data_IF_572689998410
#
_entry.id   IF_572689998410
#
_cell.length_a   1.000
_cell.length_b   1.000
_cell.length_c   1.000
_cell.angle_alpha   90.00
_cell.angle_beta   90.00
_cell.angle_gamma   90.00
#
_symmetry.space_group_name_H-M   'P 1'
#
loop_
_entity.id
_entity.type
_entity.pdbx_description
1 polymer ?
#
# COMPACT_ATOMS: atom_id res chain seq x y z
N UNK A 1 5.52 -12.97 25.59
CA UNK A 1 5.88 -11.47 24.87
C UNK A 1 6.74 -11.58 23.84
N UNK A 2 6.67 -11.82 22.41
CA UNK A 2 8.02 -11.40 22.27
C UNK A 2 8.23 -10.14 21.28
N UNK A 3 9.60 -10.12 20.42
CA UNK A 3 9.94 -8.98 19.79
C UNK A 3 10.30 -9.63 18.29
N UNK A 4 9.66 -8.72 17.59
CA UNK A 4 10.85 -8.98 15.91
C UNK A 4 10.81 -7.42 15.45
N UNK A 5 12.33 -7.20 15.02
CA UNK A 5 13.19 -5.73 15.01
C UNK A 5 12.95 -6.04 13.23
N UNK A 6 12.52 -4.99 12.78
CA UNK A 6 12.47 -4.79 11.31
C UNK A 6 13.71 -4.21 10.77
N UNK A 7 15.03 -3.92 11.29
CA UNK A 7 15.94 -3.78 11.10
C UNK A 7 17.03 -4.58 11.64
N UNK A 8 17.83 -6.24 10.82
CA UNK A 8 18.44 -6.93 11.80
C UNK A 8 20.05 -6.17 12.40
N UNK A 9 20.20 -6.56 13.38
CA UNK A 9 21.63 -5.80 14.01
C UNK A 9 22.45 -7.09 13.59
N UNK A 10 23.84 -6.72 13.54
CA UNK A 10 25.17 -7.43 13.44
C UNK A 10 25.22 -8.63 13.56
N UNK A 11 25.10 -9.77 12.55
CA UNK A 11 24.94 -11.43 12.74
C UNK A 11 23.65 -12.13 12.41
N UNK A 12 22.60 -11.07 12.37
CA UNK A 12 21.12 -11.26 12.12
C UNK A 12 21.06 -11.24 10.60
N UNK A 13 20.15 -12.28 10.38
CA UNK A 13 19.56 -12.26 9.01
C UNK A 13 18.87 -11.42 8.10
N UNK A 14 19.86 -10.55 7.01
CA UNK A 14 19.19 -9.49 6.37
C UNK A 14 20.47 -8.20 6.56
N UNK A 15 21.07 -8.71 7.83
CA UNK A 15 22.09 -7.38 8.23
C UNK A 15 23.06 -7.31 6.91
N UNK A 16 23.31 -8.10 6.29
CA UNK A 16 24.89 -8.54 5.30
C UNK A 16 23.75 -7.53 3.92
N UNK A 17 22.42 -6.87 4.08
CA UNK A 17 22.09 -5.92 3.07
C UNK A 17 22.33 -4.69 3.28
N UNK A 18 22.72 -4.12 4.34
CA UNK A 18 22.78 -2.81 5.14
C UNK A 18 24.67 -2.64 4.91
N UNK A 19 25.12 -1.73 4.03
CA UNK A 19 26.88 -1.28 4.21
C UNK A 19 27.24 -0.43 5.31
N UNK A 20 28.14 -1.20 5.71
CA UNK A 20 28.71 -0.56 6.93
C UNK A 20 27.93 -0.55 8.26
N UNK A 21 27.94 0.77 8.97
CA UNK A 21 26.87 0.76 10.20
C UNK A 21 25.28 1.78 9.64
N UNK A 22 25.24 1.50 8.65
CA UNK A 22 24.50 2.21 7.79
C UNK A 22 22.54 1.57 8.48
N UNK A 23 22.43 0.56 9.01
CA UNK A 23 21.82 -0.32 9.57
C UNK A 23 21.36 0.82 10.92
N UNK A 24 22.24 1.66 11.16
CA UNK A 24 21.80 2.12 12.99
C UNK A 24 20.74 3.36 12.84
N UNK A 25 20.68 3.70 11.63
CA UNK A 25 20.27 4.89 11.34
C UNK A 25 18.85 4.48 10.73
N UNK A 26 18.27 3.45 10.29
CA UNK A 26 17.62 2.64 9.68
C UNK A 26 16.72 3.10 9.08
N UNK A 27 15.24 3.53 9.77
CA UNK A 27 13.84 3.73 8.85
C UNK A 27 12.94 1.89 9.44
N UNK A 28 12.19 1.67 8.65
CA UNK A 28 11.09 0.34 8.60
C UNK A 28 10.57 0.18 9.54
N UNK A 29 9.42 1.77 9.59
CA UNK A 29 8.64 1.76 10.36
C UNK A 29 7.76 0.91 9.90
N UNK A 30 6.99 0.63 11.38
CA UNK A 30 5.57 -0.43 11.16
C UNK A 30 4.16 0.42 11.73
N UNK A 31 4.02 1.85 10.87
CA UNK A 31 2.95 2.42 11.59
C UNK A 31 1.43 2.35 10.70
N UNK A 32 1.31 1.24 9.77
CA UNK A 32 0.24 0.66 9.78
C UNK A 32 -0.35 -0.74 10.19
N UNK A 33 -1.37 -0.88 10.87
CA UNK A 33 -2.43 -2.40 11.23
C UNK A 33 -1.44 -3.45 10.05
N UNK A 34 -1.27 -4.36 10.18
CA UNK A 34 -0.74 -6.08 9.59
C UNK A 34 -2.63 -6.52 9.37
N UNK A 35 -2.35 -8.19 9.29
CA UNK A 35 -3.78 -8.79 9.15
C UNK A 35 -3.00 -10.18 9.90
N UNK A 36 -3.66 -10.84 10.58
CA UNK A 36 -3.44 -12.10 10.67
C UNK A 36 -4.20 -13.12 10.00
N UNK A 37 -3.73 -14.23 9.67
CA UNK A 37 -3.98 -15.82 9.25
C UNK A 37 -4.39 -16.74 10.65
N UNK A 38 -5.99 -16.92 10.56
CA UNK A 38 -5.85 -18.05 11.87
C UNK A 38 -5.89 -19.12 11.36
N UNK A 39 -5.39 -19.85 10.28
CA UNK A 39 -5.58 -21.27 9.92
C UNK A 39 -3.86 -21.48 9.70
N UNK A 40 -3.28 -20.39 9.36
CA UNK A 40 -1.79 -20.41 9.29
C UNK A 40 -0.91 -19.85 10.23
N UNK A 41 -2.06 -19.61 11.30
CA UNK A 41 -1.40 -19.09 12.68
C UNK A 41 -0.51 -17.97 12.21
N UNK A 42 -0.28 -16.99 11.14
CA UNK A 42 0.40 -15.84 10.40
C UNK A 42 -0.35 -14.54 11.07
N UNK A 43 0.86 -13.68 11.23
CA UNK A 43 0.80 -12.30 10.95
C UNK A 43 1.43 -11.50 10.03
N UNK A 44 1.03 -10.90 9.29
CA UNK A 44 1.88 -10.30 8.28
C UNK A 44 1.89 -8.83 8.32
N UNK A 45 2.39 -8.47 8.44
CA UNK A 45 2.78 -7.02 8.50
C UNK A 45 3.78 -5.85 7.47
N UNK A 46 3.51 -5.42 7.23
CA UNK A 46 4.26 -4.16 5.98
C UNK A 46 5.23 -3.21 6.99
N UNK A 47 6.78 -3.02 6.67
CA UNK A 47 7.24 -2.19 6.99
C UNK A 47 7.12 -1.31 6.26
N UNK A 48 8.27 0.28 6.66
CA UNK A 48 8.01 1.07 6.26
C UNK A 48 9.49 1.58 5.12
N UNK A 49 9.68 2.39 4.53
CA UNK A 49 10.92 2.99 3.70
C UNK A 49 12.22 2.99 4.30
N UNK A 50 13.66 2.12 4.19
CA UNK A 50 14.61 2.87 5.16
C UNK A 50 15.18 4.32 5.52
N UNK A 51 16.39 4.66 6.21
CA UNK A 51 16.73 5.93 6.41
C UNK A 51 18.32 5.94 6.27
N UNK A 52 18.33 7.22 5.23
CA UNK A 52 17.80 8.65 5.14
C UNK A 52 16.96 7.84 3.73
N UNK A 53 16.03 8.98 3.94
CA UNK A 53 14.70 8.37 2.78
C UNK A 53 15.11 8.29 1.11
N UNK A 54 15.87 9.61 0.95
CA UNK A 54 16.13 9.80 -0.24
C UNK A 54 17.87 9.33 -0.70
N UNK A 55 18.56 9.94 -0.15
CA UNK A 55 20.27 9.43 -0.14
C UNK A 55 20.36 7.78 0.24
N UNK A 56 20.39 7.17 -0.71
CA UNK A 56 20.44 5.55 -0.51
C UNK A 56 22.07 5.03 -1.31
N UNK A 57 22.80 6.51 -1.17
CA UNK A 57 24.48 6.41 -1.18
C UNK A 57 25.01 6.12 0.13
N UNK A 58 24.56 6.38 1.08
CA UNK A 58 24.78 6.36 2.47
C UNK A 58 24.68 4.75 2.75
N UNK A 59 23.60 4.01 2.58
CA UNK A 59 23.02 2.31 3.09
C UNK A 59 22.75 1.82 1.55
N UNK A 60 24.10 1.56 0.68
CA UNK A 60 24.19 0.76 -0.36
C UNK A 60 23.95 -0.69 0.74
N UNK A 61 23.04 -1.51 -0.63
CA UNK A 61 22.20 -2.34 -0.91
C UNK A 61 20.96 -2.32 -0.35
N UNK A 62 19.95 -3.39 -0.36
CA UNK A 62 18.82 -4.00 -0.25
C UNK A 62 18.01 -3.25 0.69
N UNK A 63 18.92 -3.32 1.77
CA UNK A 63 18.24 -2.39 3.32
C UNK A 63 17.41 -3.57 3.77
N UNK A 64 17.44 -4.87 3.97
CA UNK A 64 16.28 -6.03 4.14
C UNK A 64 16.24 -5.61 6.23
N UNK A 65 14.93 -5.06 6.91
CA UNK A 65 13.63 -5.50 6.18
C UNK A 65 12.71 -4.61 5.66
N UNK A 66 13.48 -3.35 4.87
CA UNK A 66 12.76 -1.94 4.75
C UNK A 66 11.35 -2.24 3.72
N UNK A 67 10.68 -1.64 3.12
CA UNK A 67 9.43 -2.01 2.31
C UNK A 67 9.20 -3.75 1.59
N UNK A 68 8.62 -4.09 2.90
CA UNK A 68 8.51 -5.68 2.95
C UNK A 68 7.42 -5.88 2.74
N UNK A 69 6.56 -6.96 2.85
CA UNK A 69 5.62 -7.69 4.08
C UNK A 69 6.86 -8.92 4.76
N UNK A 70 6.49 -8.87 6.53
CA UNK A 70 6.81 -10.32 7.07
C UNK A 70 5.90 -10.78 7.51
N UNK A 71 5.99 -12.23 7.41
CA UNK A 71 5.19 -13.46 7.61
C UNK A 71 5.87 -13.78 8.58
N UNK A 72 5.27 -13.70 10.24
CA UNK A 72 5.46 -14.06 11.07
C UNK A 72 4.56 -15.26 12.34
N UNK A 73 5.09 -16.07 12.50
CA UNK A 73 4.70 -17.13 13.56
C UNK A 73 3.93 -16.12 15.08
N UNK A 74 2.65 -16.51 15.41
CA UNK A 74 1.87 -15.62 15.79
C UNK A 74 2.13 -15.82 17.59
N UNK A 75 2.78 -16.96 17.44
CA UNK A 75 2.93 -17.48 19.08
C UNK A 75 4.47 -17.55 19.32
N UNK A 76 5.32 -17.06 18.35
CA UNK A 76 7.01 -17.36 18.68
C UNK A 76 7.27 -15.59 18.04
N UNK A 77 6.83 -15.18 17.31
CA UNK A 77 7.45 -14.21 16.40
C UNK A 77 8.50 -14.79 15.53
N UNK A 78 8.62 -15.53 15.47
CA UNK A 78 9.91 -16.29 14.34
C UNK A 78 9.52 -15.75 13.09
N UNK A 79 10.49 -14.98 11.95
CA UNK A 79 9.90 -15.06 10.72
C UNK A 79 9.86 -16.36 9.83
N UNK A 80 8.60 -16.41 9.27
CA UNK A 80 8.48 -17.36 8.47
C UNK A 80 9.02 -17.45 7.28
N UNK A 81 8.36 -16.29 6.29
CA UNK A 81 9.04 -15.58 4.82
C UNK A 81 8.88 -14.44 5.22
N UNK A 82 9.47 -13.11 4.20
CA UNK A 82 9.32 -12.02 3.76
C UNK A 82 9.29 -11.87 2.19
N UNK A 83 8.78 -10.57 1.61
CA UNK A 83 9.28 -10.45 0.52
C UNK A 83 9.66 -9.08 0.63
N UNK A 84 10.19 -8.10 -0.17
CA UNK A 84 10.62 -7.21 -0.50
C UNK A 84 9.70 -6.14 -1.73
N UNK A 85 9.10 -5.47 -1.29
CA UNK A 85 8.47 -4.60 -2.52
C UNK A 85 9.39 -3.51 -3.48
N UNK A 86 10.17 -3.10 -3.09
CA UNK A 86 11.37 -2.10 -3.24
C UNK A 86 12.40 -2.58 -2.33
N UNK A 87 13.25 -3.01 -3.24
CA UNK A 87 14.73 -2.98 -2.58
C UNK A 87 15.38 -1.89 -3.05
N UNK A 88 16.30 -1.18 -1.76
CA UNK A 88 16.84 0.30 -1.54
C UNK A 88 15.89 1.21 -2.29
N UNK A 89 15.00 0.89 -1.49
CA UNK A 89 13.84 2.33 -1.53
C UNK A 89 14.54 3.78 -1.04
N UNK A 90 14.54 4.81 -2.39
CA UNK A 90 15.16 5.76 -2.44
C UNK A 90 13.72 6.99 -2.87
N UNK A 91 12.55 6.85 -2.59
CA UNK A 91 11.52 7.45 -2.84
C UNK A 91 10.32 7.40 -1.58
N UNK A 92 10.71 6.59 -0.70
CA UNK A 92 9.54 7.04 0.59
C UNK A 92 8.41 5.90 -0.09
N UNK A 93 8.61 4.75 -0.67
CA UNK A 93 6.89 4.12 -1.01
C UNK A 93 6.87 3.25 -0.24
N UNK A 94 6.69 3.25 1.55
CA UNK A 94 6.17 2.16 2.19
C UNK A 94 5.86 1.26 2.20
N UNK A 95 5.83 -0.04 2.29
CA UNK A 95 5.21 -1.25 1.95
C UNK A 95 4.03 -1.55 3.05
N UNK A 96 3.08 -0.28 3.61
CA UNK A 96 2.31 -0.67 4.73
C UNK A 96 1.14 -0.45 4.16
N UNK A 97 0.73 -0.72 3.60
CA UNK A 97 -0.50 -1.70 2.82
C UNK A 97 -1.01 -2.72 3.54
N UNK A 98 -2.70 -2.45 4.09
CA UNK A 98 -3.05 -3.52 4.61
C UNK A 98 -2.77 -4.78 3.94
N UNK A 99 -2.56 -5.88 4.13
CA UNK A 99 -2.64 -7.33 3.71
C UNK A 99 -3.57 -7.65 3.13
N UNK A 100 -4.23 -7.88 1.86
CA UNK A 100 -5.93 -8.09 1.64
C UNK A 100 -5.36 -9.73 1.38
N UNK A 101 -6.02 -10.98 2.52
CA UNK A 101 -5.99 -12.23 2.37
C UNK A 101 -7.38 -12.74 1.67
N UNK A 102 -6.74 -13.36 0.58
CA UNK A 102 -8.18 -13.98 -0.21
C UNK A 102 -7.61 -15.74 -0.32
N UNK A 103 -8.84 -16.65 -0.30
CA UNK A 103 -8.99 -17.91 -0.91
C UNK A 103 -10.35 -17.83 -1.41
N UNK A 104 -8.73 -18.17 -2.81
CA UNK A 104 -9.80 -18.11 -4.65
C UNK A 104 -8.92 -19.06 -5.52
N UNK A 105 -10.04 -18.90 -6.47
CA UNK A 105 -9.01 -19.72 -7.37
C UNK A 105 -8.13 -19.23 -8.32
N UNK A 106 -6.74 -19.65 -8.45
CA UNK A 106 -5.68 -19.07 -9.05
C UNK A 106 -5.06 -20.22 -10.14
N UNK A 107 -5.29 -19.55 -11.41
CA UNK A 107 -4.16 -20.31 -12.00
C UNK A 107 -4.81 -22.38 -12.13
N UNK A 108 -6.11 -22.21 -11.80
CA UNK A 108 -6.96 -23.82 -11.65
C UNK A 108 -7.05 -24.44 -10.77
N UNK A 109 -6.32 -23.64 -9.66
CA UNK A 109 -6.05 -24.14 -8.29
C UNK A 109 -6.66 -23.52 -7.11
N UNK A 110 -7.17 -23.77 -6.02
CA UNK A 110 -7.59 -22.94 -5.10
C UNK A 110 -6.43 -22.52 -4.63
N UNK A 111 -6.19 -21.46 -4.25
CA UNK A 111 -4.63 -20.55 -3.38
C UNK A 111 -5.16 -19.99 -2.48
N UNK A 112 -4.58 -20.00 -1.45
CA UNK A 112 -4.45 -19.17 -0.05
C UNK A 112 -3.18 -17.57 -0.68
N UNK A 113 -4.03 -16.56 -1.15
CA UNK A 113 -3.42 -15.49 -1.88
C UNK A 113 -2.91 -14.51 -0.47
N UNK A 114 -2.12 -13.26 -1.22
CA UNK A 114 -1.83 -12.32 -0.73
C UNK A 114 -2.00 -11.27 -2.04
N UNK A 115 -3.10 -10.01 -1.46
CA UNK A 115 -3.47 -9.10 -2.78
C UNK A 115 -2.64 -7.66 -2.19
N UNK A 116 -1.47 -7.15 -3.13
CA UNK A 116 -0.66 -6.25 -2.34
C UNK A 116 -1.18 -5.14 -3.52
N UNK A 117 -1.83 -3.90 -3.55
CA UNK A 117 -1.45 -2.63 -4.02
C UNK A 117 -0.22 -1.74 -3.35
N UNK A 118 0.35 -2.09 -3.87
CA UNK A 118 1.89 -1.37 -2.93
C UNK A 118 2.06 0.14 -3.92
N UNK A 119 2.63 1.11 -2.43
CA UNK A 119 3.10 2.20 -2.96
C UNK A 119 4.22 3.03 -3.77
N UNK A 120 4.33 1.98 -4.77
CA UNK A 120 5.12 2.04 -5.74
C UNK A 120 4.87 1.69 -7.09
N UNK A 121 3.34 1.87 -6.74
CA UNK A 121 2.19 1.37 -8.09
C UNK A 121 2.13 0.09 -8.73
N UNK A 122 2.83 -0.88 -8.38
CA UNK A 122 2.80 -2.24 -8.93
C UNK A 122 1.81 -3.23 -7.90
N UNK A 123 0.86 -3.81 -8.20
CA UNK A 123 0.10 -4.93 -7.48
C UNK A 123 0.69 -5.85 -7.74
N UNK A 124 1.05 -6.54 -6.41
CA UNK A 124 1.55 -7.89 -6.16
C UNK A 124 0.51 -9.23 -5.90
N UNK A 125 0.65 -10.18 -6.46
CA UNK A 125 0.12 -11.26 -6.02
C UNK A 125 0.97 -12.37 -5.88
N UNK A 126 0.89 -12.40 -4.51
CA UNK A 126 2.26 -13.87 -3.36
C UNK A 126 1.05 -14.74 -3.17
N UNK A 127 1.67 -16.02 -2.97
CA UNK A 127 1.35 -17.20 -2.17
C UNK A 127 1.44 -16.68 -0.50
N UNK A 128 0.57 -16.77 0.20
CA UNK A 128 0.38 -16.26 1.64
C UNK A 128 1.06 -16.96 2.45
N UNK A 129 1.11 -18.53 1.87
CA UNK A 129 1.99 -19.75 2.77
C UNK A 129 3.30 -19.61 2.74
N UNK A 130 3.74 -19.16 1.91
CA UNK A 130 5.19 -19.66 1.08
C UNK A 130 5.81 -18.02 0.98
N UNK A 131 5.49 -16.72 0.52
CA UNK A 131 5.66 -15.78 -0.01
C UNK A 131 6.16 -15.90 -1.51
N UNK A 132 5.47 -16.74 -1.72
CA UNK A 132 6.22 -17.03 -4.00
C UNK A 132 5.27 -15.77 -4.51
N UNK A 133 6.38 -14.97 -4.95
CA UNK A 133 5.72 -14.04 -6.05
C UNK A 133 4.91 -15.45 -7.22
N UNK A 134 3.81 -14.81 -7.25
CA UNK A 134 2.84 -15.52 -8.48
C UNK A 134 2.68 -14.44 -9.62
N UNK A 135 2.47 -13.08 -9.65
CA UNK A 135 2.59 -12.56 -10.91
C UNK A 135 2.35 -10.67 -9.73
N UNK A 136 2.66 -10.40 -10.99
CA UNK A 136 2.74 -8.14 -10.30
C UNK A 136 2.63 -7.64 -12.03
N UNK A 137 1.68 -6.43 -11.65
CA UNK A 137 1.20 -5.38 -12.86
C UNK A 137 0.97 -4.13 -12.08
N UNK A 138 1.40 -3.25 -13.01
CA UNK A 138 1.08 -2.03 -12.71
C UNK A 138 -0.42 -1.99 -12.53
N UNK A 139 -0.52 -0.81 -11.21
CA UNK A 139 -2.14 -0.49 -11.20
C UNK A 139 -2.60 1.01 -11.32
N UNK A 140 -1.04 1.43 -10.94
CA UNK A 140 -1.33 3.18 -11.16
C UNK A 140 -0.22 3.38 -12.00
N UNK A 141 0.14 4.75 -12.84
CA UNK A 141 1.52 5.16 -13.37
C UNK A 141 2.54 5.46 -12.82
N UNK A 142 3.72 4.29 -13.00
CA UNK A 142 4.89 4.29 -12.77
C UNK A 142 5.98 4.34 -14.14
N UNK A 143 6.88 4.59 -13.51
CA UNK A 143 7.96 5.44 -14.30
C UNK A 143 9.53 4.32 -14.05
N UNK A 144 9.46 4.25 -12.56
CA UNK A 144 10.70 3.73 -11.92
C UNK A 144 11.09 2.07 -12.65
N UNK A 145 10.31 1.34 -12.86
CA UNK A 145 10.60 -0.17 -12.98
C UNK A 145 10.21 -0.70 -14.19
N UNK A 146 10.82 -1.12 -15.72
CA UNK A 146 10.54 -1.96 -16.38
C UNK A 146 9.64 -3.06 -16.30
N UNK A 147 9.89 -4.21 -15.35
CA UNK A 147 9.49 -4.86 -15.40
C UNK A 147 9.41 -5.57 -13.83
N UNK A 148 8.94 -6.46 -13.34
CA UNK A 148 9.21 -7.82 -12.66
C UNK A 148 9.54 -8.57 -12.82
N UNK A 149 10.75 -9.27 -12.07
CA UNK A 149 11.22 -10.64 -12.86
C UNK A 149 10.87 -12.04 -11.94
N UNK A 150 11.47 -12.88 -12.19
CA UNK A 150 10.60 -14.15 -11.66
C UNK A 150 10.58 -14.07 -10.92
N UNK A 151 10.98 -13.18 -9.33
CA UNK A 151 11.20 -13.69 -8.16
C UNK A 151 10.12 -12.54 -7.52
N UNK A 152 9.55 -11.67 -8.73
CA UNK A 152 9.10 -10.34 -7.98
C UNK A 152 10.10 -9.20 -7.87
N UNK A 153 10.82 -9.50 -7.97
CA UNK A 153 12.08 -7.97 -7.89
C UNK A 153 12.46 -6.88 -8.85
N UNK A 154 11.86 -5.87 -8.62
CA UNK A 154 11.63 -4.64 -9.80
C UNK A 154 13.15 -4.35 -10.54
N UNK A 155 13.12 -4.91 -11.94
CA UNK A 155 14.19 -4.35 -12.55
C UNK A 155 13.90 -2.93 -12.69
N UNK A 156 15.06 -1.84 -12.19
CA UNK A 156 14.98 -0.68 -12.31
C UNK A 156 15.00 0.00 -13.80
N UNK A 157 14.80 1.26 -14.02
CA UNK A 157 14.80 2.19 -15.41
C UNK A 157 15.88 2.83 -14.24
N UNK A 158 17.29 2.89 -15.67
CA UNK A 158 18.17 4.07 -15.26
C UNK A 158 17.78 5.21 -15.16
N UNK A 159 18.28 5.84 -14.39
CA UNK A 159 18.18 7.75 -14.08
C UNK A 159 17.04 8.04 -13.50
N UNK A 160 16.38 6.84 -13.04
CA UNK A 160 15.32 7.14 -11.60
C UNK A 160 15.69 7.19 -10.44
N UNK A 161 16.93 7.49 -9.88
CA UNK A 161 17.60 7.71 -8.40
C UNK A 161 17.04 8.99 -8.92
N UNK A 162 16.85 9.64 -7.25
CA UNK A 162 17.40 10.88 -6.91
C UNK A 162 18.51 11.37 -7.74
N UNK A 163 18.61 13.25 -7.56
CA UNK A 163 19.85 13.28 -7.63
C UNK A 163 19.98 15.06 -7.16
N UNK A 164 21.31 15.49 -7.55
CA UNK A 164 21.23 17.03 -6.33
C UNK A 164 20.54 18.09 -7.41
N UNK A 165 20.70 17.70 -8.63
CA UNK A 165 19.31 18.87 -9.62
C UNK A 165 18.12 17.98 -10.02
N UNK A 166 17.35 17.21 -8.81
CA UNK A 166 16.15 16.64 -9.22
C UNK A 166 15.45 15.64 -10.08
N UNK A 167 15.17 14.57 -10.07
CA UNK A 167 14.77 13.71 -10.62
C UNK A 167 13.41 13.30 -10.47
N UNK A 168 12.62 13.26 -12.34
CA UNK A 168 11.00 13.30 -11.92
C UNK A 168 10.70 11.72 -11.99
N UNK A 169 10.03 11.48 -11.16
CA UNK A 169 9.31 10.31 -11.09
C UNK A 169 8.59 9.71 -10.63
N UNK A 170 7.42 8.90 -11.36
CA UNK A 170 6.11 7.92 -10.94
C UNK A 170 6.22 7.10 -10.20
N UNK A 171 5.70 6.43 -9.63
CA UNK A 171 4.64 7.29 -8.98
C UNK A 171 5.22 8.64 -7.99
N UNK A 172 4.32 9.79 -7.77
CA UNK A 172 4.74 10.56 -6.68
C UNK A 172 4.93 10.30 -4.86
N UNK A 173 5.52 10.86 -4.39
CA UNK A 173 6.10 10.69 -2.73
C UNK A 173 4.59 9.67 -2.34
N UNK A 174 3.26 10.33 -2.65
CA UNK A 174 2.19 9.87 -2.42
C UNK A 174 1.78 8.34 -2.39
N UNK A 175 2.68 7.78 -3.81
CA UNK A 175 2.33 6.45 -4.09
C UNK A 175 1.16 6.46 -4.96
N UNK A 176 1.17 4.92 -5.79
CA UNK A 176 -0.04 4.90 -6.68
C UNK A 176 -1.10 4.79 -5.82
N UNK A 177 -1.35 3.84 -4.15
CA UNK A 177 -1.95 4.18 -2.96
C UNK A 177 -0.82 4.63 -2.21
N UNK A 178 -1.88 4.14 -0.85
CA UNK A 178 -1.19 4.65 0.24
C UNK A 178 -2.09 3.59 1.67
N UNK A 179 -1.89 4.14 2.50
CA UNK A 179 -2.01 3.63 3.86
C UNK A 179 -3.77 3.28 4.31
N UNK A 180 -4.38 3.98 3.45
CA UNK A 180 -5.83 4.00 3.51
C UNK A 180 -6.59 2.33 2.44
N UNK A 181 -7.09 1.95 3.86
CA UNK A 181 -7.50 0.26 3.50
C UNK A 181 -8.31 -0.07 1.86
N UNK A 182 -7.29 -0.89 1.37
CA UNK A 182 -8.03 -1.51 -0.12
C UNK A 182 -9.38 -2.77 0.84
N UNK A 183 -9.95 -2.80 -0.28
CA UNK A 183 -10.80 -3.94 0.06
C UNK A 183 -10.88 -5.19 -1.01
N UNK A 184 -10.93 -6.61 -0.45
CA UNK A 184 -11.43 -7.54 -1.39
C UNK A 184 -13.03 -7.92 -1.68
N UNK A 185 -13.42 -8.38 -2.43
CA UNK A 185 -14.89 -8.75 -2.67
C UNK A 185 -14.74 -10.49 -3.01
N UNK A 186 -15.30 -11.31 -2.42
CA UNK A 186 -14.62 -13.02 -2.84
C UNK A 186 -16.11 -12.47 -3.65
N UNK A 187 -17.45 -11.76 -3.72
CA UNK A 187 -18.33 -12.34 -4.55
C UNK A 187 -18.01 -12.12 -5.96
N UNK A 188 -17.49 -10.98 -6.50
CA UNK A 188 -17.21 -10.24 -7.57
C UNK A 188 -15.63 -11.07 -7.85
N UNK A 189 -14.71 -11.33 -7.07
CA UNK A 189 -13.63 -11.36 -7.08
C UNK A 189 -12.78 -10.62 -7.83
N UNK A 190 -12.86 -9.30 -6.68
CA UNK A 190 -11.90 -8.17 -7.56
C UNK A 190 -11.11 -7.25 -6.28
N UNK A 191 -10.17 -6.45 -6.09
CA UNK A 191 -9.92 -5.64 -5.39
C UNK A 191 -10.05 -4.32 -5.58
N UNK A 192 -10.43 -3.57 -4.78
CA UNK A 192 -11.04 -2.36 -4.50
C UNK A 192 -9.84 -1.72 -4.13
N UNK A 193 -9.37 -0.43 -4.84
CA UNK A 193 -7.97 0.40 -4.45
C UNK A 193 -8.15 1.94 -4.85
N UNK A 194 -8.03 2.98 -4.04
CA UNK A 194 -7.89 4.60 -4.48
C UNK A 194 -6.65 4.40 -4.65
N UNK A 195 -6.57 4.91 -5.89
CA UNK A 195 -5.09 4.71 -6.86
C UNK A 195 -5.10 6.15 -7.66
N UNK A 196 -3.67 6.72 -7.29
CA UNK A 196 -3.35 7.81 -8.09
C UNK A 196 -2.54 7.61 -9.16
N UNK A 197 -2.15 8.42 -10.08
CA UNK A 197 -1.36 8.77 -11.19
C UNK A 197 -0.94 9.99 -10.95
N UNK A 198 0.64 10.43 -10.23
CA UNK A 198 0.61 11.52 -9.89
C UNK A 198 2.87 11.15 -10.17
N UNK A 199 3.31 12.23 -10.41
CA UNK A 199 4.87 12.14 -10.13
C UNK A 199 5.36 13.59 -8.69
N UNK A 200 6.49 12.88 -8.60
CA UNK A 200 7.48 14.31 -7.66
C UNK A 200 8.61 14.11 -8.49
N UNK A 201 9.42 15.21 -8.25
CA UNK A 201 10.93 15.67 -8.51
C UNK A 201 11.69 15.48 -6.97
N UNK A 202 12.65 14.31 -7.13
CA UNK A 202 13.10 13.77 -6.01
C UNK A 202 14.15 14.34 -5.64
N UNK A 203 15.24 15.01 -4.72
CA UNK A 203 16.51 15.24 -4.46
C UNK A 203 17.11 14.73 -3.57
N UNK A 204 18.64 14.46 -3.63
CA UNK A 204 19.23 14.25 -2.21
C UNK A 204 20.13 15.84 -1.74
N UNK A 205 20.35 15.34 -0.93
CA UNK A 205 21.47 15.97 -0.19
C UNK A 205 22.25 15.07 0.84
N UNK A 206 23.49 15.55 0.89
CA UNK A 206 23.86 15.05 2.14
C UNK A 206 23.83 15.91 3.43
N UNK A 207 23.05 14.84 3.96
CA UNK A 207 22.74 15.00 5.79
C UNK A 207 23.93 14.51 6.84
N UNK A 208 24.33 15.24 8.27
CA UNK A 208 24.68 14.41 9.17
C UNK A 208 24.06 14.08 9.65
N UNK A 209 24.00 12.95 10.45
CA UNK A 209 22.99 12.12 11.47
C UNK A 209 23.17 12.75 12.73
N UNK A 210 22.16 13.52 13.20
CA UNK A 210 22.39 13.90 14.73
C UNK A 210 20.82 13.43 15.66
N UNK A 211 21.11 12.46 16.28
CA UNK A 211 19.97 11.56 17.23
C UNK A 211 19.27 13.24 17.82
N UNK A 212 17.70 12.44 17.30
CA UNK A 212 16.76 13.44 17.55
C UNK A 212 16.62 14.72 16.65
N UNK A 213 17.08 14.55 15.78
CA UNK A 213 17.02 15.18 14.79
C UNK A 213 16.27 14.71 13.19
N UNK A 214 15.79 15.81 12.31
CA UNK A 214 15.57 15.01 11.39
C UNK A 214 16.90 14.80 9.93
N UNK A 215 16.49 13.20 9.69
CA UNK A 215 17.56 12.92 8.73
C UNK A 215 16.87 12.03 7.68
N UNK A 216 16.82 12.92 6.46
CA UNK A 216 16.13 11.93 5.56
C UNK A 216 16.77 11.97 4.06
N UNK A 217 18.07 12.96 3.88
CA UNK A 217 18.97 12.86 2.83
C UNK A 217 18.58 13.45 1.32
N UNK A 218 17.39 14.79 1.92
CA UNK A 218 17.02 15.11 0.79
C UNK A 218 15.57 15.30 0.49
N UNK A 219 15.14 15.39 -0.04
CA UNK A 219 13.63 15.70 -0.11
C UNK A 219 12.94 15.55 -1.63
N UNK A 220 11.27 15.90 -2.41
CA UNK A 220 10.58 15.36 -2.78
C UNK A 220 9.69 17.16 -3.01
N UNK A 221 9.58 17.76 -4.01
CA UNK A 221 8.98 18.43 -4.77
C UNK A 221 7.47 17.85 -5.89
N UNK A 222 6.26 17.91 -5.25
CA UNK A 222 5.23 17.64 -6.36
C UNK A 222 4.80 19.02 -6.91
N UNK A 223 4.89 18.50 -8.28
CA UNK A 223 4.04 19.82 -9.18
C UNK A 223 2.51 19.93 -8.60
N UNK A 224 2.36 21.08 -8.14
CA UNK A 224 1.34 21.54 -8.28
C UNK A 224 0.37 22.68 -9.82
N UNK A 225 -0.69 22.73 -10.20
CA UNK A 225 -1.68 22.23 -9.38
C UNK A 225 -2.48 20.64 -8.71
N UNK A 226 -2.87 20.63 -8.27
CA UNK A 226 -3.18 18.96 -7.47
C UNK A 226 -4.61 18.87 -8.51
N UNK A 227 -4.89 19.58 -9.76
CA UNK A 227 -5.30 18.90 -10.97
C UNK A 227 -5.07 18.33 -11.51
N UNK A 228 -3.49 17.89 -11.70
CA UNK A 228 -2.85 17.10 -12.44
C UNK A 228 -2.70 15.58 -12.10
N UNK A 229 -3.16 15.24 -11.13
CA UNK A 229 -2.82 14.07 -9.95
C UNK A 229 -4.56 13.58 -10.98
N UNK A 230 -4.44 12.01 -11.71
CA UNK A 230 -5.58 11.99 -12.13
C UNK A 230 -5.73 10.29 -10.91
N UNK A 231 -6.92 10.68 -10.00
CA UNK A 231 -7.21 9.99 -9.02
C UNK A 231 -8.41 9.29 -9.25
N UNK A 232 -8.04 7.44 -9.07
CA UNK A 232 -9.71 6.72 -9.49
C UNK A 232 -9.99 5.86 -7.95
N UNK A 233 -10.90 5.01 -8.02
CA UNK A 233 -10.86 3.75 -7.16
C UNK A 233 -10.73 2.64 -8.55
N UNK A 234 -10.01 1.96 -8.37
CA UNK A 234 -9.93 1.20 -9.37
C UNK A 234 -10.29 -0.40 -8.87
N UNK A 235 -10.80 -1.30 -9.81
CA UNK A 235 -11.00 -2.74 -9.19
C UNK A 235 -10.38 -3.11 -10.18
N UNK A 236 -9.18 -4.41 -9.52
CA UNK A 236 -8.36 -4.88 -10.17
C UNK A 236 -8.57 -6.43 -9.90
N UNK A 237 -8.25 -7.33 -11.07
CA UNK A 237 -8.71 -8.65 -10.59
C UNK A 237 -7.76 -9.40 -9.75
N UNK A 238 -8.01 -10.36 -8.88
CA UNK A 238 -6.52 -10.82 -8.30
C UNK A 238 -6.31 -12.42 -9.40
N UNK A 239 -6.73 -12.78 -10.58
CA UNK A 239 -6.30 -13.72 -11.31
C UNK A 239 -4.90 -12.93 -12.33
N UNK A 240 -5.11 -11.81 -12.91
CA UNK A 240 -4.49 -11.13 -14.12
C UNK A 240 -3.75 -10.18 -13.63
N UNK A 241 -4.16 -9.20 -12.10
CA UNK A 241 -3.54 -8.14 -11.62
C UNK A 241 -3.93 -6.99 -12.51
N UNK A 242 -4.84 -7.03 -13.26
CA UNK A 242 -5.28 -5.93 -14.59
C UNK A 242 -6.74 -5.71 -13.77
N UNK A 243 -6.60 -3.56 -14.12
CA UNK A 243 -7.98 -3.22 -13.69
C UNK A 243 -9.01 -3.69 -14.78
N UNK A 244 -10.05 -3.99 -13.84
CA UNK A 244 -11.34 -4.16 -14.71
C UNK A 244 -12.27 -2.72 -14.98
N UNK A 245 -12.58 -2.07 -13.81
CA UNK A 245 -12.86 -1.47 -14.06
C UNK A 245 -12.44 0.36 -13.15
N UNK A 246 -12.67 1.19 -13.78
CA UNK A 246 -12.08 2.65 -12.65
C UNK A 246 -13.64 3.77 -12.63
N UNK A 247 -13.43 4.23 -11.55
CA UNK A 247 -14.35 5.51 -10.83
C UNK A 247 -13.82 6.44 -10.66
N UNK A 248 -13.43 7.60 -11.53
CA UNK A 248 -13.09 9.01 -11.46
C UNK A 248 -13.21 9.76 -10.40
N UNK A 249 -11.98 9.76 -9.45
CA UNK A 249 -12.24 10.62 -8.20
C UNK A 249 -11.67 12.36 -8.20
N UNK A 250 -12.60 13.15 -8.59
CA UNK A 250 -11.90 14.79 -7.92
C UNK A 250 -12.45 15.05 -6.93
N UNK A 251 -12.00 15.38 -5.99
CA UNK A 251 -10.36 15.74 -5.82
C UNK A 251 -10.12 14.96 -5.45
N UNK A 252 -8.46 14.27 -5.49
CA UNK A 252 -7.75 13.20 -4.70
C UNK A 252 -8.45 12.36 -3.46
N UNK A 253 -8.99 11.57 -3.08
CA UNK A 253 -9.15 10.39 -2.45
C UNK A 253 -8.54 10.09 -1.26
N UNK A 254 -8.16 10.04 0.24
CA UNK A 254 -7.31 9.23 1.20
C UNK A 254 -8.19 8.45 1.53
N UNK A 255 -9.62 8.08 1.59
CA UNK A 255 -10.72 7.43 2.32
C UNK A 255 -10.45 5.62 1.74
N UNK A 256 -10.62 4.40 2.68
CA UNK A 256 -10.34 4.02 2.80
C UNK A 256 -11.80 3.19 1.82
N UNK A 257 -11.97 1.83 1.00
CA UNK A 257 -12.66 1.39 0.40
C UNK A 257 -13.69 -0.13 1.67
N UNK A 258 -14.59 0.05 1.40
CA UNK A 258 -15.64 -1.03 2.15
C UNK A 258 -16.01 -1.80 0.91
N UNK A 259 -16.12 -3.04 0.52
CA UNK A 259 -16.92 -3.92 -0.11
C UNK A 259 -17.96 -4.86 0.77
N UNK A 260 -19.41 -4.67 0.51
CA UNK A 260 -20.47 -5.78 0.91
C UNK A 260 -20.72 -6.97 0.36
N UNK A 261 -21.27 -7.85 1.02
CA UNK A 261 -22.06 -9.05 0.38
C UNK A 261 -23.15 -8.51 -0.76
N UNK A 262 -23.79 -7.39 -0.18
CA UNK A 262 -24.69 -6.62 -1.29
C UNK A 262 -24.23 -6.25 -3.05
N UNK A 263 -23.02 -6.43 -2.74
CA UNK A 263 -22.19 -6.23 -4.34
C UNK A 263 -22.43 -4.48 -4.49
N UNK A 264 -22.37 -4.27 -3.20
CA UNK A 264 -21.56 -2.46 -3.49
C UNK A 264 -20.43 -2.17 -2.75
N UNK A 265 -20.15 -1.43 -3.28
CA UNK A 265 -18.37 -1.01 -2.88
C UNK A 265 -18.38 0.53 -2.49
N UNK A 266 -18.24 0.87 -1.37
CA UNK A 266 -18.21 2.40 -0.37
C UNK A 266 -16.95 3.10 -0.25
N UNK A 267 -16.87 4.46 -1.02
CA UNK A 267 -16.16 5.22 -0.74
C UNK A 267 -16.05 6.86 -0.22
N UNK A 268 -14.94 7.58 -0.18
CA UNK A 268 -15.20 9.16 -0.08
C UNK A 268 -14.48 9.36 -0.66
N UNK A 269 -14.50 10.87 -0.40
CA UNK A 269 -13.88 12.13 -1.17
C UNK A 269 -12.99 13.09 -0.32
N UNK A 270 -11.82 14.17 -0.60
CA UNK A 270 -11.75 15.02 -0.24
C UNK A 270 -12.81 16.40 0.23
N UNK A 271 -13.65 16.38 -0.94
CA UNK A 271 -14.51 17.38 -0.70
C UNK A 271 -15.99 17.06 -0.24
N UNK A 272 -15.87 15.80 0.75
CA UNK A 272 -16.57 15.28 1.27
C UNK A 272 -17.93 14.29 1.09
N UNK A 273 -17.96 14.24 -0.16
CA UNK A 273 -18.90 12.85 -1.02
C UNK A 273 -17.88 11.66 -0.23
N UNK A 274 -19.19 10.97 -0.12
CA UNK A 274 -19.43 9.69 0.05
C UNK A 274 -20.40 8.87 -0.82
N UNK A 275 -19.77 7.74 -1.61
CA UNK A 275 -20.32 7.20 -2.13
C UNK A 275 -20.39 5.20 -2.40
N UNK A 276 -21.71 5.15 -2.98
CA UNK A 276 -21.59 3.76 -3.25
C UNK A 276 -21.71 3.29 -5.03
N UNK A 277 -21.11 2.58 -5.37
CA UNK A 277 -20.78 1.68 -6.50
C UNK A 277 -20.86 0.59 -6.64
N UNK A 278 -21.29 -0.24 -7.54
CA UNK A 278 -21.71 -1.61 -8.19
C UNK A 278 -20.31 -2.13 -8.34
N UNK A 279 -20.05 -3.49 -7.40
CA UNK A 279 -18.80 -4.40 -7.25
C UNK A 279 -18.60 -4.66 -8.38
N UNK A 280 -19.12 -5.21 -9.27
CA UNK A 280 -19.08 -5.64 -10.60
C UNK A 280 -18.43 -4.60 -12.10
N UNK A 281 -19.30 -3.51 -11.49
CA UNK A 281 -19.13 -2.38 -12.83
C UNK A 281 -18.44 -0.86 -12.77
N UNK A 282 -18.37 -0.87 -11.23
CA UNK A 282 -17.83 0.65 -10.87
C UNK A 282 -19.21 1.79 -11.15
N UNK A 283 -20.64 1.25 -11.72
CA UNK A 283 -21.04 2.15 -11.89
C UNK A 283 -22.15 2.13 -10.41
N UNK A 284 -22.29 4.17 -10.14
CA UNK A 284 -22.42 5.07 -9.30
C UNK A 284 -24.09 4.65 -9.16
N UNK A 285 -24.13 3.80 -7.99
CA UNK A 285 -25.40 3.61 -7.27
C UNK A 285 -26.30 4.82 -6.63
N UNK A 286 -25.42 5.60 -5.36
CA UNK A 286 -25.51 6.47 -4.63
C UNK A 286 -24.43 7.44 -4.12
N UNK A 287 -24.88 8.66 -3.99
CA UNK A 287 -23.53 9.29 -3.36
C UNK A 287 -24.77 10.70 -2.33
N UNK A 288 -23.77 11.22 -1.37
CA UNK A 288 -24.17 12.26 -0.76
C UNK A 288 -22.63 12.93 0.07
N UNK A 289 -23.44 14.49 -0.19
CA UNK A 289 -22.17 15.55 0.41
C UNK A 289 -22.05 15.73 2.07
N UNK A 290 -21.55 15.03 2.66
CA UNK A 290 -21.22 15.26 3.78
C UNK A 290 -21.00 16.70 4.60
N UNK A 291 -20.66 17.60 3.69
CA UNK A 291 -20.05 18.64 3.79
C UNK A 291 -18.86 18.67 4.02
N UNK A 292 -18.15 17.92 5.03
CA UNK A 292 -16.33 17.60 5.28
C UNK A 292 -15.74 16.48 4.75
N UNK A 293 -14.16 16.66 4.96
CA UNK A 293 -13.37 15.21 3.94
C UNK A 293 -13.90 14.53 4.75
N UNK A 294 -13.82 13.36 3.85
CA UNK A 294 -13.76 11.83 4.17
C UNK A 294 -12.55 11.50 4.13
N UNK A 295 -11.79 11.26 5.51
CA UNK A 295 -10.57 10.11 5.59
C UNK A 295 -10.36 8.73 5.79
N UNK A 296 -11.40 8.46 6.59
CA UNK A 296 -12.03 7.60 7.01
C UNK A 296 -12.57 6.02 6.14
N UNK A 297 -12.42 4.62 6.29
CA UNK A 297 -12.68 3.85 5.67
C UNK A 297 -13.89 3.76 6.21
N UNK A 298 -15.01 3.35 5.41
CA UNK A 298 -16.68 3.27 5.80
C UNK A 298 -16.10 1.93 6.45
N UNK A 299 -17.46 1.55 7.36
CA UNK A 299 -17.67 0.49 8.54
C UNK A 299 -19.03 -0.25 8.03
N UNK A 300 -19.61 -1.80 8.14
CA UNK A 300 -20.83 -2.45 7.64
C UNK A 300 -21.14 -2.84 9.30
N UNK A 301 -22.17 -2.62 10.08
CA UNK A 301 -22.49 -3.33 11.14
C UNK A 301 -24.37 -3.38 11.39
N UNK A 302 -24.47 -4.43 11.78
CA UNK A 302 -26.05 -4.70 12.13
C UNK A 302 -25.74 -4.45 13.90
N UNK A 303 -27.38 -3.65 14.12
CA UNK A 303 -28.30 -3.58 15.44
C UNK A 303 -29.60 -3.99 15.36
N UNK A 304 -30.06 -5.26 16.19
CA UNK A 304 -31.09 -5.51 16.57
C UNK A 304 -31.85 -5.80 14.68
N UNK A 305 -30.80 -6.23 14.26
CA UNK A 305 -31.01 -7.17 12.60
C UNK A 305 -30.71 -5.97 11.18
N UNK A 306 -31.04 -4.71 11.39
CA UNK A 306 -30.45 -3.68 10.62
C UNK A 306 -29.45 -3.92 10.43
N UNK A 307 -29.02 -3.69 9.19
CA UNK A 307 -28.04 -3.12 8.74
C UNK A 307 -27.48 -1.67 8.81
N UNK A 308 -26.50 -1.37 9.25
CA UNK A 308 -25.66 0.26 8.71
C UNK A 308 -24.45 0.31 8.46
N UNK A 309 -24.25 1.63 7.66
CA UNK A 309 -22.83 2.13 6.87
C UNK A 309 -22.75 3.41 7.72
N UNK A 310 -21.64 2.64 8.54
CA UNK A 310 -20.94 4.42 8.94
C UNK A 310 -19.30 4.83 8.66
N UNK A 311 -19.52 6.00 8.80
CA UNK A 311 -18.45 6.73 8.08
C UNK A 311 -18.14 7.75 8.81
N UNK A 312 -17.20 8.52 9.15
CA UNK A 312 -16.57 9.57 10.14
C UNK A 312 -16.19 10.52 8.61
N UNK A 313 -16.84 11.93 8.16
CA UNK A 313 -16.48 12.91 7.62
C UNK A 313 -16.12 14.20 8.79
N UNK A 314 -14.89 14.98 8.71
CA UNK A 314 -14.36 15.79 9.39
C UNK A 314 -13.99 15.31 11.20
N UNK A 315 -15.31 15.82 11.70
CA UNK A 315 -15.67 15.65 13.47
C UNK A 315 -17.15 15.09 13.77
N UNK A 316 -17.42 14.56 12.60
CA UNK A 316 -18.75 13.95 12.42
C UNK A 316 -18.92 12.49 12.47
N UNK A 317 -19.85 11.92 12.72
CA UNK A 317 -19.59 10.14 12.49
C UNK A 317 -21.32 9.92 11.97
N UNK A 318 -21.08 9.69 10.73
CA UNK A 318 -22.77 9.56 9.82
C UNK A 318 -22.53 7.79 9.78
N UNK A 319 -24.54 7.44 10.03
CA UNK A 319 -24.86 6.38 9.94
C UNK A 319 -25.88 6.34 8.96
N UNK A 320 -25.94 5.48 7.95
CA UNK A 320 -26.71 5.01 6.91
C UNK A 320 -27.51 3.64 7.30
N UNK A 321 -28.74 4.16 7.32
CA UNK A 321 -29.29 2.48 6.59
C UNK A 321 -30.46 2.52 5.52
N UNK A 322 -30.66 1.20 5.07
CA UNK A 322 -31.94 1.05 3.83
C UNK A 322 -33.11 1.54 4.42
N UNK A 323 -34.14 2.91 3.60
CA UNK A 323 -35.53 2.49 4.43
C UNK A 323 -36.04 1.03 4.31
N UNK A 324 -37.24 0.77 5.23
CA UNK A 324 -37.67 -0.46 4.91
C UNK A 324 -38.75 -0.65 3.87
#
# INVERSE_FOLDING_TARGET
>A
AWRFYTIPGPGEPGNDTWADDSWMTGGSATWVTGSYDPELNLIYWGTGNPGPDWNGDVRLGDNLYSDCVVALDADTGELVWYFQFTPHDVHDWDATQIPLLADTEYDGEQRKLMLWPNRNAWFYILDRETGEFLNGRPYARQSWAESLDENGRPRRVPDTFPSVEGTTVSPSIGGGSNWFSPSYSPLSDLVYVTAYDGETTYFIRDDEYIAGERFTGGGGTTPLPQDSYHAALRAISPQTGLTQWEYPIQPRSTAGVLSTAGEVVFGGTMDGYFYALNSSTGEELWYVNLGSRVHAGAMSYAVDGVQYVGIAAGNVFYTFALDD
#
